data_IF_104890464436
#
_entry.id   IF_104890464436
#
_cell.length_a   1.000
_cell.length_b   1.000
_cell.length_c   1.000
_cell.angle_alpha   90.00
_cell.angle_beta   90.00
_cell.angle_gamma   90.00
#
_symmetry.space_group_name_H-M   'P 1'
#
loop_
_entity.id
_entity.type
_entity.pdbx_description
1 polymer ?
#
# COMPACT_ATOMS: atom_id res chain seq x y z
N UNK A 1 -16.09 22.41 9.32
CA UNK A 1 -15.51 23.25 7.90
C UNK A 1 -14.08 22.33 7.94
N UNK A 2 -13.29 22.38 8.80
CA UNK A 2 -11.97 21.70 8.87
C UNK A 2 -11.91 20.39 7.71
N UNK A 3 -12.96 19.35 8.20
CA UNK A 3 -13.21 18.07 7.64
C UNK A 3 -13.38 18.02 6.20
N UNK A 4 -13.57 19.61 5.49
CA UNK A 4 -14.60 19.53 4.21
C UNK A 4 -12.80 19.70 3.69
N UNK A 5 -12.16 20.18 4.02
CA UNK A 5 -10.51 20.01 2.92
C UNK A 5 -9.77 19.50 3.30
N UNK A 6 -9.74 18.63 4.16
CA UNK A 6 -8.93 17.33 4.53
C UNK A 6 -9.08 16.36 3.43
N UNK A 7 -11.20 16.39 3.13
CA UNK A 7 -11.00 15.58 2.33
C UNK A 7 -10.77 15.55 0.94
N UNK A 8 -10.49 16.92 0.20
CA UNK A 8 -10.23 17.51 -0.85
C UNK A 8 -8.56 17.06 -1.15
N UNK A 9 -8.06 17.00 0.07
CA UNK A 9 -6.78 16.69 -0.44
C UNK A 9 -6.59 15.47 -0.34
N UNK A 10 -7.12 14.70 0.11
CA UNK A 10 -6.96 12.97 0.31
C UNK A 10 -7.18 12.58 -1.59
N UNK A 11 -8.05 13.30 -1.50
CA UNK A 11 -8.95 12.90 -3.22
C UNK A 11 -8.21 13.40 -4.09
N UNK A 12 -7.14 14.69 -4.15
CA UNK A 12 -6.02 14.99 -4.95
C UNK A 12 -4.79 14.25 -5.04
N UNK A 13 -4.39 13.61 -3.60
CA UNK A 13 -3.34 13.19 -3.64
C UNK A 13 -3.84 11.66 -4.40
N UNK A 14 -4.99 11.14 -3.85
CA UNK A 14 -4.85 9.83 -4.58
C UNK A 14 -4.76 9.71 -6.15
N UNK A 15 -5.48 10.60 -6.52
CA UNK A 15 -5.71 11.02 -8.65
C UNK A 15 -4.70 10.98 -9.05
N UNK A 16 -3.25 11.39 -8.52
CA UNK A 16 -2.45 12.06 -8.99
C UNK A 16 -1.22 10.56 -9.07
N UNK A 17 -1.30 9.93 -8.53
CA UNK A 17 -0.77 8.59 -8.70
C UNK A 17 -1.37 7.77 -9.19
N UNK A 18 -2.16 7.72 -9.80
CA UNK A 18 -3.04 6.29 -10.58
C UNK A 18 -3.01 7.00 -11.88
N UNK A 19 -2.46 8.48 -12.28
CA UNK A 19 -1.90 9.21 -13.88
C UNK A 19 -0.69 8.45 -13.98
N UNK A 20 0.05 8.62 -12.68
CA UNK A 20 1.48 8.77 -13.20
C UNK A 20 1.90 6.47 -13.35
N UNK A 21 1.29 5.79 -13.34
CA UNK A 21 1.21 4.33 -13.16
C UNK A 21 0.88 4.09 -14.42
N UNK A 22 0.25 4.96 -15.36
CA UNK A 22 -0.46 4.60 -16.69
C UNK A 22 0.32 5.13 -18.07
N UNK A 23 1.81 5.72 -17.71
CA UNK A 23 2.47 6.09 -18.38
C UNK A 23 3.79 5.94 -18.54
N UNK A 24 3.87 4.94 -17.59
CA UNK A 24 5.87 4.70 -18.03
C UNK A 24 6.10 3.51 -18.57
N UNK A 25 6.45 3.52 -19.87
CA UNK A 25 7.07 2.86 -20.93
C UNK A 25 8.29 1.76 -19.61
N UNK A 26 7.58 0.73 -19.27
CA UNK A 26 8.62 -0.41 -18.86
C UNK A 26 9.32 -1.04 -20.09
N UNK A 27 10.31 -0.29 -20.84
CA UNK A 27 11.42 -0.93 -21.06
C UNK A 27 12.89 -1.80 -20.31
N UNK A 28 12.01 -3.29 -19.99
CA UNK A 28 13.04 -3.95 -19.54
C UNK A 28 14.51 -3.92 -19.87
N UNK A 29 15.24 -3.17 -19.12
CA UNK A 29 16.99 -3.89 -20.05
C UNK A 29 17.38 -4.71 -18.39
N UNK A 30 17.38 -6.23 -19.34
CA UNK A 30 17.79 -7.02 -18.38
C UNK A 30 19.17 -6.95 -18.70
N UNK A 31 20.03 -6.90 -16.79
CA UNK A 31 21.34 -6.48 -16.76
C UNK A 31 21.96 -7.87 -16.74
N UNK A 32 22.37 -8.37 -18.33
CA UNK A 32 23.03 -9.53 -18.48
C UNK A 32 24.36 -9.10 -18.24
N UNK A 33 24.79 -10.01 -16.98
CA UNK A 33 26.13 -10.45 -16.46
C UNK A 33 27.50 -11.08 -17.84
N UNK A 34 28.28 -10.19 -18.25
CA UNK A 34 28.84 -10.79 -18.86
C UNK A 34 30.25 -9.91 -19.17
N UNK A 35 30.85 -10.32 -18.73
CA UNK A 35 32.34 -10.47 -19.40
C UNK A 35 33.37 -9.76 -20.05
N UNK A 36 34.27 -9.26 -20.02
CA UNK A 36 35.39 -8.44 -20.72
C UNK A 36 35.64 -8.74 -22.15
N UNK A 37 35.83 -8.34 -23.33
CA UNK A 37 37.11 -8.44 -24.43
C UNK A 37 36.90 -7.28 -25.22
N UNK A 38 38.27 -7.20 -25.62
CA UNK A 38 38.27 -5.70 -26.42
C UNK A 38 38.45 -5.60 -27.87
N UNK A 39 38.29 -4.10 -27.79
CA UNK A 39 39.07 -3.32 -29.41
C UNK A 39 37.73 -3.35 -30.28
N UNK A 40 37.67 -1.98 -30.64
CA UNK A 40 37.91 -1.54 -31.74
C UNK A 40 37.25 -0.06 -31.80
N UNK A 41 38.23 1.12 -32.25
CA UNK A 41 38.03 2.17 -32.12
C UNK A 41 37.10 2.69 -33.49
N UNK A 42 35.63 3.40 -33.39
CA UNK A 42 35.06 3.61 -34.70
C UNK A 42 35.38 5.43 -34.48
N UNK A 43 36.52 5.99 -34.93
CA UNK A 43 35.92 6.87 -35.89
C UNK A 43 34.94 7.32 -36.73
N UNK A 44 33.91 8.39 -36.05
CA UNK A 44 32.61 8.68 -37.12
C UNK A 44 33.06 10.12 -37.07
N UNK A 45 32.87 11.11 -37.98
CA UNK A 45 32.88 12.13 -38.42
C UNK A 45 31.79 12.61 -38.36
N UNK A 46 31.78 14.27 -38.16
CA UNK A 46 30.67 14.46 -37.99
C UNK A 46 30.12 15.27 -39.14
N UNK A 47 28.52 14.56 -39.86
CA UNK A 47 28.34 15.19 -41.05
C UNK A 47 27.23 16.84 -40.57
N UNK A 48 27.97 18.05 -40.94
CA UNK A 48 27.26 19.01 -40.49
C UNK A 48 26.55 19.43 -41.59
N UNK A 49 24.62 19.71 -41.45
CA UNK A 49 23.75 20.32 -42.40
C UNK A 49 22.94 21.07 -40.85
N UNK A 50 23.11 22.16 -40.99
CA UNK A 50 22.17 22.64 -40.35
C UNK A 50 21.57 23.36 -41.45
N UNK A 51 19.94 23.08 -41.33
CA UNK A 51 19.01 23.95 -41.38
C UNK A 51 18.34 25.14 -40.61
N UNK A 52 18.21 25.92 -41.29
CA UNK A 52 17.55 26.72 -40.01
C UNK A 52 15.85 26.49 -40.02
N UNK A 53 15.68 26.34 -38.46
CA UNK A 53 14.28 26.59 -38.25
C UNK A 53 13.31 27.55 -38.52
N UNK A 54 12.16 27.38 -39.87
CA UNK A 54 11.54 28.64 -40.18
C UNK A 54 10.73 29.18 -38.85
N UNK A 55 10.98 30.09 -38.71
CA UNK A 55 10.47 31.05 -37.70
C UNK A 55 8.71 31.20 -37.77
N UNK A 56 7.91 30.38 -37.76
CA UNK A 56 6.54 30.44 -38.00
C UNK A 56 5.84 31.51 -36.63
N UNK A 57 5.77 33.01 -36.99
CA UNK A 57 5.08 33.97 -36.25
C UNK A 57 3.35 33.87 -35.83
N UNK A 58 3.48 32.79 -34.71
CA UNK A 58 1.91 32.86 -34.30
C UNK A 58 1.50 34.52 -33.94
N UNK A 59 0.50 34.82 -34.67
CA UNK A 59 -0.50 36.08 -33.70
C UNK A 59 -0.67 35.92 -32.58
N UNK A 60 -0.18 37.13 -31.99
CA UNK A 60 -0.22 37.66 -30.05
C UNK A 60 -1.83 38.05 -30.14
N UNK A 61 -2.75 37.51 -29.68
CA UNK A 61 -3.45 37.84 -29.05
C UNK A 61 -3.35 38.82 -27.55
N UNK A 62 -4.36 39.81 -27.89
CA UNK A 62 -3.89 40.92 -27.09
C UNK A 62 -4.05 40.24 -25.61
N UNK A 63 -3.28 40.09 -24.32
CA UNK A 63 -3.65 39.57 -23.35
C UNK A 63 -4.77 41.05 -22.45
N UNK A 64 -6.00 40.69 -22.38
CA UNK A 64 -7.17 41.68 -21.53
C UNK A 64 -6.02 41.52 -20.07
N UNK A 65 -5.22 42.73 -19.69
CA UNK A 65 -4.95 42.50 -18.19
C UNK A 65 -5.76 43.18 -17.11
N UNK A 66 -7.22 42.56 -17.67
CA UNK A 66 -7.90 43.07 -16.53
C UNK A 66 -8.77 42.37 -15.71
N UNK A 67 -8.44 40.87 -15.33
CA UNK A 67 -8.89 39.78 -14.88
C UNK A 67 -8.00 40.23 -12.74
N UNK A 68 -9.07 40.38 -12.30
CA UNK A 68 -8.50 40.73 -10.75
C UNK A 68 -7.54 39.08 -10.68
N UNK A 69 -6.36 39.14 -10.43
CA UNK A 69 -5.92 38.07 -10.54
C UNK A 69 -5.91 37.00 -8.88
N UNK A 70 -6.60 35.93 -8.73
CA UNK A 70 -6.68 35.54 -7.46
C UNK A 70 -5.05 35.19 -7.43
N UNK A 71 -4.94 35.45 -5.89
CA UNK A 71 -3.45 35.15 -4.60
C UNK A 71 -3.16 34.20 -5.88
N UNK A 72 -1.66 34.31 -6.49
CA UNK A 72 -1.14 33.11 -7.47
C UNK A 72 -1.13 32.00 -6.37
N UNK A 73 -1.70 30.68 -6.49
CA UNK A 73 -1.57 29.55 -5.59
C UNK A 73 0.31 29.18 -5.42
N UNK A 74 1.47 29.90 -6.40
CA UNK A 74 2.20 29.70 -5.88
C UNK A 74 2.96 30.68 -4.75
N UNK A 75 2.01 31.71 -4.50
CA UNK A 75 2.61 32.98 -3.16
C UNK A 75 2.04 32.12 -1.95
N UNK A 76 1.15 31.29 -2.19
CA UNK A 76 0.24 30.13 -0.76
C UNK A 76 1.46 29.35 -0.52
N UNK A 77 1.95 28.33 -1.59
CA UNK A 77 2.65 27.54 -1.85
C UNK A 77 4.19 27.56 -1.09
N UNK A 78 4.61 28.70 -1.12
CA UNK A 78 5.88 29.12 -0.75
C UNK A 78 6.34 28.55 0.35
N UNK A 79 5.64 29.13 1.51
CA UNK A 79 5.79 29.13 3.05
C UNK A 79 5.39 27.32 3.20
N UNK A 80 4.49 26.62 2.33
CA UNK A 80 4.49 25.53 2.88
C UNK A 80 5.66 24.62 2.37
N UNK A 81 6.25 24.83 1.16
CA UNK A 81 7.49 24.13 0.65
C UNK A 81 8.82 24.04 1.25
N UNK A 82 8.97 25.56 2.05
CA UNK A 82 10.21 25.60 2.85
C UNK A 82 9.85 24.91 4.24
N UNK A 83 8.52 24.70 4.46
CA UNK A 83 8.52 23.83 6.07
C UNK A 83 8.63 21.82 5.45
N UNK A 84 8.86 22.01 3.65
CA UNK A 84 8.57 20.38 3.58
C UNK A 84 9.87 19.65 3.80
N UNK A 85 10.03 18.62 4.32
CA UNK A 85 11.07 17.79 4.52
C UNK A 85 12.01 17.80 3.63
N UNK A 86 13.20 16.95 2.90
CA UNK A 86 13.87 16.93 2.39
C UNK A 86 13.26 15.62 1.48
N UNK A 87 13.78 15.27 0.25
CA UNK A 87 13.53 14.10 -0.30
C UNK A 87 13.76 12.95 -0.35
N UNK A 88 13.13 11.68 -0.25
CA UNK A 88 13.66 10.63 0.24
C UNK A 88 15.34 10.11 -0.33
N UNK A 89 16.21 9.91 0.45
CA UNK A 89 17.38 9.72 0.14
C UNK A 89 18.18 7.87 -0.41
N UNK A 90 17.30 7.20 0.73
CA UNK A 90 17.26 6.25 0.70
C UNK A 90 16.36 5.27 0.28
N UNK A 91 16.37 5.03 -1.41
CA UNK A 91 15.74 4.11 -2.02
C UNK A 91 15.76 3.10 -2.00
N UNK A 92 17.10 2.34 -1.33
CA UNK A 92 16.95 1.16 -0.87
C UNK A 92 15.81 0.60 0.06
N UNK A 93 16.12 1.55 0.69
CA UNK A 93 15.42 1.12 2.42
C UNK A 93 13.38 1.22 2.04
N UNK A 94 13.27 2.08 1.05
CA UNK A 94 12.24 2.38 0.49
C UNK A 94 11.52 1.81 -0.32
N UNK A 95 12.21 0.82 -1.22
CA UNK A 95 12.05 -0.18 -1.97
C UNK A 95 11.47 -1.42 -1.70
N UNK A 96 12.78 -1.72 -0.35
CA UNK A 96 12.58 -2.98 0.40
C UNK A 96 11.30 -3.00 1.75
N UNK A 97 10.93 -1.80 1.75
CA UNK A 97 9.61 -1.51 2.83
C UNK A 97 8.05 -1.95 1.99
N UNK A 98 8.29 -1.44 0.64
CA UNK A 98 7.42 -1.65 -0.07
C UNK A 98 7.07 -3.02 -0.88
N UNK A 99 7.93 -3.93 -0.75
CA UNK A 99 8.31 -4.79 -1.41
C UNK A 99 7.63 -5.87 -0.08
N UNK A 100 8.66 -5.81 0.90
CA UNK A 100 8.02 -6.10 2.18
C UNK A 100 6.34 -5.81 3.09
N UNK A 101 5.90 -5.16 2.43
CA UNK A 101 4.50 -4.59 3.31
C UNK A 101 3.60 -5.39 1.63
N UNK A 102 3.97 -5.19 0.31
CA UNK A 102 3.34 -6.71 -0.81
C UNK A 102 3.34 -7.85 -0.16
N UNK A 103 4.45 -8.48 0.45
CA UNK A 103 4.78 -9.56 0.73
C UNK A 103 3.20 -10.00 1.70
N UNK A 104 3.62 -8.98 2.52
CA UNK A 104 2.69 -9.32 3.74
C UNK A 104 1.26 -9.61 3.74
N UNK A 105 0.90 -7.86 2.58
CA UNK A 105 -1.02 -8.07 2.08
C UNK A 105 -1.34 -9.02 1.69
N UNK A 106 0.05 -9.55 0.57
CA UNK A 106 -0.70 -10.48 -0.16
C UNK A 106 -0.67 -12.02 0.82
N UNK A 107 0.52 -12.11 1.64
CA UNK A 107 0.47 -13.39 2.41
C UNK A 107 -0.96 -13.39 3.22
N UNK A 108 -1.31 -12.17 3.90
CA UNK A 108 -2.41 -12.51 5.07
C UNK A 108 -3.61 -12.73 4.26
N UNK A 109 -4.19 -12.39 3.38
CA UNK A 109 -4.84 -12.24 2.48
C UNK A 109 -5.24 -13.59 2.13
N UNK A 110 -4.11 -14.00 1.33
CA UNK A 110 -4.13 -15.79 1.02
C UNK A 110 -4.58 -16.55 2.10
N UNK A 111 -3.71 -16.23 3.49
CA UNK A 111 -3.84 -17.05 4.21
C UNK A 111 -5.72 -17.15 5.26
N UNK A 112 -6.41 -15.71 4.77
CA UNK A 112 -7.38 -15.47 5.37
C UNK A 112 -8.48 -16.19 4.32
N UNK A 113 -8.14 -15.89 3.16
CA UNK A 113 -9.13 -16.46 2.19
C UNK A 113 -8.79 -18.05 2.39
N UNK A 114 -8.03 -18.77 2.81
CA UNK A 114 -8.02 -20.44 2.79
C UNK A 114 -8.55 -21.25 4.04
N UNK A 115 -8.10 -20.02 5.43
CA UNK A 115 -8.70 -20.24 6.32
C UNK A 115 -10.58 -20.29 6.59
N UNK A 116 -10.89 -18.87 5.74
CA UNK A 116 -11.88 -18.75 5.10
C UNK A 116 -13.00 -19.78 4.26
N UNK A 117 -12.16 -20.26 3.13
CA UNK A 117 -12.52 -21.55 2.41
C UNK A 117 -12.34 -22.97 3.60
N UNK A 118 -11.85 -23.18 4.14
CA UNK A 118 -11.82 -24.60 5.18
C UNK A 118 -12.32 -24.70 5.96
N UNK A 119 -13.14 -23.01 6.73
CA UNK A 119 -13.90 -23.46 7.51
C UNK A 119 -15.58 -23.57 6.91
N UNK A 120 -15.76 -23.05 5.78
CA UNK A 120 -17.01 -23.34 4.84
C UNK A 120 -17.39 -24.96 4.33
N UNK A 121 -15.87 -26.08 4.00
CA UNK A 121 -15.68 -26.64 3.32
C UNK A 121 -16.34 -27.82 4.83
N UNK A 122 -15.54 -27.48 5.67
CA UNK A 122 -16.06 -28.13 7.02
C UNK A 122 -17.41 -28.53 7.56
N UNK A 123 -18.16 -27.24 7.12
CA UNK A 123 -19.80 -27.92 7.95
C UNK A 123 -21.12 -28.25 6.80
N UNK A 124 -20.72 -28.18 5.79
CA UNK A 124 -21.64 -28.39 4.62
C UNK A 124 -22.17 -29.59 4.35
N UNK A 125 -20.64 -29.97 3.96
CA UNK A 125 -20.18 -31.31 3.42
C UNK A 125 -20.72 -32.21 4.45
N UNK A 126 -20.08 -32.11 5.78
CA UNK A 126 -19.86 -32.81 7.16
C UNK A 126 -21.84 -33.21 7.62
N UNK A 127 -22.50 -32.47 7.67
CA UNK A 127 -23.62 -32.32 7.55
C UNK A 127 -24.52 -32.95 6.89
N UNK A 128 -24.13 -33.69 6.05
CA UNK A 128 -25.02 -34.08 4.42
C UNK A 128 -24.54 -35.09 3.88
N UNK A 129 -23.30 -35.48 4.43
CA UNK A 129 -22.78 -36.78 4.71
C UNK A 129 -22.72 -37.95 5.94
N UNK A 130 -23.97 -36.98 6.31
CA UNK A 130 -24.36 -38.12 7.92
C UNK A 130 -24.43 -39.36 7.07
N UNK A 131 -25.10 -40.00 5.61
CA UNK A 131 -25.39 -40.99 5.46
C UNK A 131 -23.76 -41.76 5.71
N UNK A 132 -23.77 -42.60 6.85
CA UNK A 132 -22.67 -43.24 6.93
C UNK A 132 -22.04 -43.99 6.30
N UNK A 133 -22.47 -44.26 5.00
CA UNK A 133 -21.66 -45.09 3.62
C UNK A 133 -20.94 -44.33 2.93
N UNK A 134 -20.65 -43.27 3.08
CA UNK A 134 -20.20 -42.55 2.18
C UNK A 134 -19.31 -41.26 2.85
N UNK A 135 -18.90 -40.92 4.16
CA UNK A 135 -18.13 -40.27 5.00
C UNK A 135 -16.84 -39.90 4.17
N UNK A 136 -16.26 -39.20 4.25
CA UNK A 136 -14.75 -38.47 3.86
C UNK A 136 -14.12 -39.27 4.77
N UNK A 137 -12.98 -39.81 4.24
CA UNK A 137 -11.96 -40.83 4.92
C UNK A 137 -11.43 -39.48 6.09
N UNK A 138 -11.72 -39.32 7.22
CA UNK A 138 -11.17 -38.28 8.15
C UNK A 138 -9.87 -38.46 8.86
N UNK A 139 -8.92 -38.06 8.98
CA UNK A 139 -7.13 -38.30 9.43
C UNK A 139 -7.41 -38.97 10.42
N UNK A 140 -6.96 -40.27 10.52
CA UNK A 140 -6.98 -40.97 11.78
C UNK A 140 -6.55 -40.01 13.26
N UNK A 141 -6.51 -39.13 13.55
CA UNK A 141 -6.04 -38.62 14.75
C UNK A 141 -7.18 -37.85 15.15
N UNK A 142 -8.21 -37.20 13.93
CA UNK A 142 -9.34 -36.45 14.26
C UNK A 142 -10.67 -37.83 14.59
N UNK A 143 -10.92 -37.58 15.82
CA UNK A 143 -11.82 -38.12 16.69
C UNK A 143 -13.54 -37.75 16.18
N UNK A 144 -14.17 -38.83 15.53
CA UNK A 144 -15.50 -37.96 14.72
C UNK A 144 -17.23 -38.17 16.06
N UNK A 145 -16.74 -39.04 17.15
CA UNK A 145 -16.98 -39.04 18.38
C UNK A 145 -17.42 -37.90 18.88
N UNK A 146 -16.29 -37.02 19.04
CA UNK A 146 -16.82 -35.37 19.55
C UNK A 146 -16.99 -34.36 18.96
N UNK A 147 -17.07 -34.34 17.80
CA UNK A 147 -18.02 -33.16 16.45
C UNK A 147 -19.10 -32.78 17.39
N UNK A 148 -19.65 -33.44 18.05
CA UNK A 148 -20.75 -32.14 18.60
C UNK A 148 -20.68 -32.01 19.91
N UNK A 149 -19.35 -32.28 20.34
CA UNK A 149 -18.91 -31.41 21.88
C UNK A 149 -18.15 -30.68 21.61
N UNK A 150 -17.29 -30.87 20.42
CA UNK A 150 -16.07 -29.39 19.60
C UNK A 150 -16.66 -29.06 18.70
N UNK A 151 -17.44 -29.36 18.08
CA UNK A 151 -17.89 -28.61 16.23
C UNK A 151 -18.90 -27.50 16.77
N UNK A 152 -19.14 -26.86 18.17
CA UNK A 152 -19.84 -25.78 18.53
C UNK A 152 -18.63 -24.99 18.05
N UNK A 153 -17.09 -25.29 18.07
CA UNK A 153 -16.40 -23.81 18.00
C UNK A 153 -16.09 -23.64 16.12
N UNK A 154 -16.56 -25.11 15.20
CA UNK A 154 -16.82 -24.48 13.79
C UNK A 154 -18.19 -24.18 13.47
N UNK A 155 -19.07 -24.15 14.09
CA UNK A 155 -20.34 -23.91 13.89
C UNK A 155 -20.91 -22.68 14.63
N UNK A 156 -20.37 -22.15 15.24
CA UNK A 156 -20.64 -20.69 16.28
C UNK A 156 -20.00 -19.44 15.82
N UNK A 157 -19.31 -20.16 14.54
CA UNK A 157 -18.21 -18.56 14.00
C UNK A 157 -19.37 -18.53 12.32
N UNK A 158 -19.76 -19.22 11.90
CA UNK A 158 -20.38 -19.76 10.25
C UNK A 158 -20.95 -18.04 9.88
N UNK A 159 -21.16 -17.10 10.61
CA UNK A 159 -21.66 -15.56 9.97
C UNK A 159 -20.55 -14.39 10.29
N UNK A 160 -18.83 -14.99 10.70
CA UNK A 160 -18.26 -13.85 10.58
C UNK A 160 -17.61 -14.57 10.00
N UNK A 161 -17.19 -14.58 8.75
CA UNK A 161 -16.02 -14.18 7.96
C UNK A 161 -15.60 -12.81 8.53
N UNK A 162 -14.57 -12.93 9.13
CA UNK A 162 -13.81 -11.42 9.14
C UNK A 162 -13.67 -10.27 8.37
N UNK A 163 -14.29 -10.21 7.48
CA UNK A 163 -14.02 -9.79 6.12
C UNK A 163 -14.15 -8.31 6.83
N UNK A 164 -12.36 -8.08 5.99
CA UNK A 164 -11.98 -6.37 6.08
C UNK A 164 -13.05 -5.31 5.84
N UNK A 165 -12.42 -4.00 6.02
CA UNK A 165 -13.23 -2.88 5.77
C UNK A 165 -13.46 -3.12 4.35
N UNK A 166 -13.78 -2.18 3.38
CA UNK A 166 -14.25 -2.28 1.89
C UNK A 166 -12.81 -2.04 1.18
N UNK A 167 -12.15 -0.84 2.02
CA UNK A 167 -11.05 -0.65 1.18
C UNK A 167 -9.69 -1.44 1.39
N UNK A 168 -10.12 -2.60 2.26
CA UNK A 168 -9.62 -3.52 2.74
C UNK A 168 -9.70 -4.78 2.22
N UNK A 169 -10.58 -4.50 1.82
CA UNK A 169 -11.16 -6.09 1.55
C UNK A 169 -10.28 -6.85 0.42
N UNK A 170 -9.33 -6.26 -0.62
CA UNK A 170 -8.76 -7.04 -1.51
C UNK A 170 -7.00 -6.61 -1.00
N UNK A 171 -6.30 -7.90 -0.97
CA UNK A 171 -4.98 -7.81 -0.48
C UNK A 171 -4.07 -6.93 -1.85
N UNK A 172 -4.92 -6.59 -2.66
CA UNK A 172 -3.93 -5.69 -3.79
C UNK A 172 -4.52 -4.20 -3.15
N UNK A 173 -5.73 -4.20 -3.10
CA UNK A 173 -5.95 -2.49 -2.20
C UNK A 173 -5.31 -2.27 -1.19
N UNK A 174 -5.45 -3.33 0.03
CA UNK A 174 -4.77 -3.32 1.46
C UNK A 174 -3.40 -2.60 0.95
N UNK A 175 -2.95 -3.48 0.21
CA UNK A 175 -1.55 -3.18 -0.52
C UNK A 175 -0.79 -1.62 -0.83
N UNK A 176 -1.85 -1.17 -1.42
CA UNK A 176 -1.55 0.18 -2.06
C UNK A 176 -2.13 1.12 -0.93
N UNK A 177 -3.03 0.84 -0.07
CA UNK A 177 -3.44 1.58 0.89
C UNK A 177 -2.13 1.98 1.95
N UNK A 178 -1.71 0.54 2.41
CA UNK A 178 -0.70 0.49 3.44
C UNK A 178 0.54 1.32 2.80
N UNK A 179 0.95 1.22 1.93
CA UNK A 179 2.01 1.74 1.08
C UNK A 179 2.04 3.15 0.79
N UNK A 180 0.91 3.50 0.62
CA UNK A 180 0.78 4.98 0.35
C UNK A 180 0.16 5.51 1.82
N UNK A 181 0.29 5.02 2.64
CA UNK A 181 -0.01 5.45 3.88
C UNK A 181 1.28 4.89 4.52
N UNK A 182 1.96 4.65 4.25
CA UNK A 182 3.82 4.49 4.80
C UNK A 182 4.30 5.47 4.15
N UNK A 183 4.51 5.35 2.69
CA UNK A 183 5.18 6.49 1.90
C UNK A 183 5.32 8.14 2.37
N UNK A 184 3.54 8.30 2.77
CA UNK A 184 3.24 9.67 3.14
C UNK A 184 3.83 9.96 4.37
N UNK A 185 3.71 8.97 5.96
CA UNK A 185 4.06 8.55 6.50
C UNK A 185 5.75 9.10 6.53
N UNK A 186 6.21 7.89 6.11
CA UNK A 186 8.19 8.27 6.55
C UNK A 186 8.58 9.40 5.48
N UNK A 187 7.56 9.84 4.70
CA UNK A 187 8.14 11.62 4.12
C UNK A 187 7.99 12.32 5.06
N UNK A 188 6.97 12.74 5.70
CA UNK A 188 6.93 13.64 6.92
C UNK A 188 7.66 13.02 8.15
N UNK A 189 8.39 12.08 8.44
CA UNK A 189 8.98 11.41 9.74
C UNK A 189 10.70 11.44 9.17
N UNK A 190 10.65 11.51 8.02
CA UNK A 190 12.49 11.65 7.75
C UNK A 190 12.69 10.54 7.54
N UNK A 191 11.59 8.89 7.46
CA UNK A 191 12.12 7.87 7.69
C UNK A 191 13.38 6.81 6.42
N UNK A 192 13.06 7.62 5.57
CA UNK A 192 13.85 7.55 4.34
C UNK A 192 15.12 8.24 3.69
N UNK A 193 15.55 8.93 5.24
CA UNK A 193 16.98 9.88 5.14
C UNK A 193 18.11 8.76 5.78
N UNK A 194 18.82 8.99 5.11
CA UNK A 194 20.56 8.24 5.47
C UNK A 194 20.64 8.13 6.89
N UNK A 195 20.90 9.31 7.19
CA UNK A 195 20.88 9.41 8.62
C UNK A 195 20.26 8.86 9.45
N UNK A 196 18.69 8.43 9.09
CA UNK A 196 18.10 7.87 10.13
C UNK A 196 18.02 6.23 9.43
N UNK A 197 18.78 5.54 8.42
CA UNK A 197 18.18 4.48 7.49
C UNK A 197 19.73 3.65 8.31
N UNK A 198 20.83 4.34 7.28
CA UNK A 198 22.37 3.01 7.06
C UNK A 198 23.16 4.15 8.09
N UNK A 199 23.04 5.40 8.93
CA UNK A 199 24.08 6.11 9.62
C UNK A 199 23.63 5.55 10.50
N UNK A 200 22.51 5.52 11.30
CA UNK A 200 22.20 5.62 12.65
C UNK A 200 22.47 4.09 13.15
N UNK A 201 22.42 4.06 14.68
CA UNK A 201 22.10 2.84 15.12
C UNK A 201 20.85 2.15 15.03
N UNK A 202 20.70 0.88 14.66
CA UNK A 202 19.85 -0.35 14.66
C UNK A 202 18.41 0.42 15.61
N UNK A 203 19.03 0.87 17.15
CA UNK A 203 18.05 1.39 17.89
C UNK A 203 17.42 2.50 17.47
N UNK A 204 17.98 3.42 17.02
CA UNK A 204 17.69 4.69 16.39
C UNK A 204 16.67 4.50 14.60
N UNK A 205 16.89 3.90 14.34
CA UNK A 205 16.32 3.25 13.69
C UNK A 205 14.89 3.01 13.75
N UNK A 206 14.98 1.90 14.32
CA UNK A 206 13.75 1.42 14.94
C UNK A 206 12.44 2.36 15.77
N UNK A 207 13.62 3.20 16.49
CA UNK A 207 12.47 4.62 17.16
C UNK A 207 11.92 5.31 16.06
N UNK A 208 12.55 5.65 14.38
CA UNK A 208 12.01 6.19 13.56
C UNK A 208 11.14 5.38 13.33
N UNK A 209 11.14 4.28 12.42
CA UNK A 209 10.31 3.08 11.84
C UNK A 209 8.91 2.91 12.69
N UNK A 210 8.80 3.01 14.03
CA UNK A 210 7.76 3.35 15.16
C UNK A 210 7.18 3.99 14.93
N UNK A 211 7.74 5.37 15.03
CA UNK A 211 6.80 7.18 14.70
C UNK A 211 6.53 6.84 13.49
N UNK A 212 6.71 6.45 12.52
CA UNK A 212 6.57 6.36 10.96
C UNK A 212 4.75 5.23 10.98
N UNK A 213 5.11 4.41 11.38
CA UNK A 213 4.28 3.11 11.67
C UNK A 213 2.80 3.89 12.54
N UNK A 214 2.92 4.66 13.25
CA UNK A 214 2.14 4.74 14.27
C UNK A 214 1.48 6.09 13.61
N UNK A 215 1.78 6.95 12.65
CA UNK A 215 0.97 7.71 11.52
C UNK A 215 0.16 7.01 10.54
N UNK A 216 1.65 6.15 9.97
CA UNK A 216 0.72 5.24 8.98
C UNK A 216 -0.76 4.41 9.98
N UNK A 217 -0.76 3.77 10.79
CA UNK A 217 -1.26 2.94 11.37
C UNK A 217 -2.75 3.98 11.74
N UNK A 218 -2.43 5.22 12.40
CA UNK A 218 -3.80 6.47 12.53
C UNK A 218 -4.69 6.12 10.90
N UNK A 219 -3.89 7.13 10.01
CA UNK A 219 -4.31 6.84 8.45
C UNK A 219 -4.91 5.55 8.02
N UNK A 220 -4.24 4.22 8.25
CA UNK A 220 -5.21 3.47 8.12
C UNK A 220 -6.16 3.13 8.43
N UNK A 221 -6.10 3.24 10.08
CA UNK A 221 -7.76 3.58 10.86
C UNK A 221 -8.78 4.32 9.98
N UNK A 222 -8.24 5.57 9.57
CA UNK A 222 -8.70 6.61 9.30
C UNK A 222 -9.65 6.23 7.81
N UNK A 223 -8.69 5.58 6.98
CA UNK A 223 -9.08 5.51 5.74
C UNK A 223 -10.00 3.88 5.84
N UNK A 224 -10.09 2.68 6.79
CA UNK A 224 -10.84 2.23 7.30
C UNK A 224 -12.59 2.17 7.60
N UNK A 225 -12.05 3.18 8.42
CA UNK A 225 -13.63 3.68 8.86
C UNK A 225 -14.22 4.86 8.17
N UNK A 226 -13.29 5.74 7.08
CA UNK A 226 -14.09 6.41 6.26
C UNK A 226 -14.84 5.17 5.01
N UNK A 227 -14.30 4.40 4.68
CA UNK A 227 -14.91 3.61 3.58
C UNK A 227 -15.87 2.91 4.40
N UNK A 228 -15.98 2.42 5.35
CA UNK A 228 -17.22 1.86 5.75
C UNK A 228 -18.10 3.14 5.41
N UNK A 229 -17.65 4.14 6.39
CA UNK A 229 -19.01 5.16 6.90
C UNK A 229 -19.40 5.76 5.28
N UNK A 230 -18.61 5.52 4.29
CA UNK A 230 -18.76 6.26 2.77
C UNK A 230 -19.99 4.38 2.33
N UNK A 231 -19.48 3.53 2.47
CA UNK A 231 -20.14 2.28 2.01
C UNK A 231 -21.71 2.39 2.67
N UNK A 232 -21.84 2.62 4.18
CA UNK A 232 -23.00 2.23 4.41
C UNK A 232 -24.04 3.87 4.05
N UNK A 233 -23.64 4.90 3.42
CA UNK A 233 -24.56 5.60 2.68
C UNK A 233 -24.62 5.78 1.23
N UNK A 234 -23.79 4.26 0.98
CA UNK A 234 -24.30 3.63 -0.58
C UNK A 234 -25.41 2.11 -0.48
N UNK A 235 -25.54 1.98 0.91
CA UNK A 235 -25.93 0.93 1.20
C UNK A 235 -27.74 1.67 1.37
N UNK A 236 -27.52 2.59 1.82
CA UNK A 236 -28.46 3.39 1.84
C UNK A 236 -29.88 3.79 0.61
N UNK A 237 -28.80 4.28 -0.41
CA UNK A 237 -29.32 4.15 -1.78
C UNK A 237 -29.30 3.26 -2.64
N UNK A 238 -28.62 1.87 -2.36
CA UNK A 238 -28.94 0.34 -3.29
C UNK A 238 -28.92 -0.85 -2.17
N UNK A 239 -29.87 -1.19 -1.85
CA UNK A 239 -29.45 -2.32 -0.40
C UNK A 239 -29.45 -3.83 -1.02
N UNK A 240 -28.91 -3.54 -2.52
CA UNK A 240 -28.48 -5.10 -3.20
C UNK A 240 -26.85 -5.18 -3.01
N UNK A 241 -25.69 -4.52 -2.10
CA UNK A 241 -24.93 -4.35 -1.31
C UNK A 241 -25.22 -5.46 -0.28
N UNK A 242 -23.75 -6.37 0.43
CA UNK A 242 -23.67 -6.98 1.47
C UNK A 242 -24.01 -5.13 2.47
N UNK A 243 -24.48 -5.34 3.44
CA UNK A 243 -24.68 -4.67 4.90
C UNK A 243 -23.15 -3.86 5.01
N UNK A 244 -23.46 -2.35 5.26
CA UNK A 244 -22.22 -1.87 5.75
C UNK A 244 -21.97 -1.99 7.04
N UNK A 245 -21.01 -2.33 8.15
CA UNK A 245 -20.73 -3.29 8.77
C UNK A 245 -20.67 -2.34 10.23
N UNK A 246 -20.46 -0.94 10.24
CA UNK A 246 -20.09 -0.06 11.87
C UNK A 246 -19.19 0.05 11.98
N UNK A 247 -18.15 -0.31 11.32
CA UNK A 247 -16.62 0.24 12.53
C UNK A 247 -15.35 -0.49 11.92
N UNK A 248 -14.80 -0.57 12.46
CA UNK A 248 -13.15 -1.28 12.00
C UNK A 248 -13.64 -2.73 13.16
N UNK A 249 -12.59 -3.46 11.84
CA UNK A 249 -13.17 -4.91 12.19
C UNK A 249 -11.97 -5.73 12.97
N UNK A 250 -11.93 -6.48 13.45
CA UNK A 250 -10.66 -7.46 14.19
C UNK A 250 -9.94 -7.44 13.35
N UNK A 251 -10.42 -8.07 12.25
CA UNK A 251 -9.10 -8.55 10.98
C UNK A 251 -8.40 -6.82 10.20
N UNK A 252 -9.12 -5.97 9.93
CA UNK A 252 -8.65 -4.68 10.13
C UNK A 252 -7.41 -4.50 11.10
N UNK A 253 -7.69 -4.29 12.31
CA UNK A 253 -6.85 -4.28 13.51
C UNK A 253 -5.94 -5.11 13.29
N UNK A 254 -5.56 -6.81 13.50
CA UNK A 254 -4.54 -7.66 12.85
C UNK A 254 -4.19 -7.03 12.21
N UNK A 255 -4.59 -7.16 10.59
CA UNK A 255 -3.24 -6.40 9.68
C UNK A 255 -3.11 -5.14 10.21
N UNK A 256 -3.61 -4.01 10.61
CA UNK A 256 -2.71 -2.95 10.71
C UNK A 256 -1.60 -3.17 11.63
N UNK A 257 -1.77 -3.46 12.23
CA UNK A 257 -1.16 -3.75 13.86
C UNK A 257 0.43 -4.61 13.55
N UNK A 258 0.06 -5.93 12.97
CA UNK A 258 1.01 -6.50 12.73
C UNK A 258 1.97 -6.73 11.58
N UNK A 259 1.38 -5.30 11.05
CA UNK A 259 2.24 -4.55 10.14
C UNK A 259 3.66 -4.12 10.33
N UNK A 260 3.44 -3.38 11.91
CA UNK A 260 4.72 -3.08 12.52
C UNK A 260 5.52 -4.28 13.06
N UNK A 261 5.33 -5.47 12.66
CA UNK A 261 6.34 -6.67 13.37
C UNK A 261 7.26 -7.14 11.66
N UNK A 262 6.49 -7.30 10.79
CA UNK A 262 7.44 -7.13 9.22
C UNK A 262 8.17 -5.59 9.07
N UNK A 263 7.66 -4.38 9.06
CA UNK A 263 8.15 -3.43 8.94
C UNK A 263 9.63 -3.72 9.96
N UNK A 264 9.23 -3.44 11.55
CA UNK A 264 10.40 -3.91 11.80
C UNK A 264 11.67 -4.68 11.93
N UNK A 265 11.20 -5.93 11.59
CA UNK A 265 11.88 -6.57 10.84
C UNK A 265 12.42 -6.45 10.01
N UNK A 266 12.22 -6.47 8.91
CA UNK A 266 12.47 -5.55 7.87
C UNK A 266 13.81 -4.70 8.57
N UNK A 267 13.46 -3.40 8.47
CA UNK A 267 13.90 -2.42 8.87
C UNK A 267 15.51 -2.73 9.86
N UNK A 268 15.59 -3.72 11.02
CA UNK A 268 15.96 -4.56 11.46
C UNK A 268 17.39 -5.12 10.81
N UNK A 269 16.81 -6.03 10.19
CA UNK A 269 17.36 -6.36 8.93
C UNK A 269 18.60 -6.21 8.22
N UNK A 270 18.06 -4.99 7.80
CA UNK A 270 18.46 -3.89 6.39
C UNK A 270 19.97 -3.05 7.27
N UNK A 271 19.15 -2.68 8.73
CA UNK A 271 20.71 -1.84 9.10
C UNK A 271 21.45 -2.65 9.80
N UNK A 272 21.32 -3.93 9.89
CA UNK A 272 22.50 -5.58 10.42
C UNK A 272 23.29 -5.57 9.63
N UNK A 273 22.79 -5.47 7.76
CA UNK A 273 23.61 -6.39 6.81
C UNK A 273 23.96 -5.25 6.71
N UNK A 274 23.41 -3.45 6.24
CA UNK A 274 24.18 -2.54 5.74
C UNK A 274 24.64 -1.80 6.32
N UNK A 275 24.31 -1.58 7.55
CA UNK A 275 24.23 -0.10 8.53
C UNK A 275 25.54 0.01 8.64
N UNK A 276 26.16 1.59 8.40
CA UNK A 276 27.66 1.43 8.77
C UNK A 276 27.65 1.76 10.47
N UNK A 277 28.09 0.79 11.07
CA UNK A 277 28.77 0.46 12.60
C UNK A 277 29.69 1.65 12.73
N UNK A 278 29.76 2.65 13.42
CA UNK A 278 31.12 3.37 13.64
C UNK A 278 31.24 2.88 15.14
#
# INVERSE_FOLDING_TARGET
MITRNALIFLIATGCGVANAFTRGDLSVRAASMGFQTSSARVDMKPASHFSPPRHLQMSSIPDDDDYRSLPSLSQLLKPIKESLPPLPEDQTALSGDVLAMFVYSFLDHTVHDMCAKATRMDVGDYLTAADSVNAPSLPVWFDGAHINEFGHWLDAGSSSVAAYAPALANGGLAFVAMSTCWIISGYFSGAFLMKNTLECDAKNAMVVTGKTWTVMAILMVGLALASDAMWGQLDEIHPLSDPARGGLTKADADFIFDSLSVLAFWRWTFNCLLGYRR
#
